data_IF_546626082169
#
_entry.id   IF_546626082169
#
_cell.length_a   1.000
_cell.length_b   1.000
_cell.length_c   1.000
_cell.angle_alpha   90.00
_cell.angle_beta   90.00
_cell.angle_gamma   90.00
#
_symmetry.space_group_name_H-M   'P 1'
#
loop_
_entity.id
_entity.type
_entity.pdbx_description
1 polymer ?
#
# COMPACT_ATOMS: atom_id res chain seq x y z
N UNK A 1 -10.52 -2.57 -11.78
CA UNK A 1 -9.90 -1.67 -10.62
C UNK A 1 -8.37 -2.13 -10.33
N UNK A 2 -7.48 -1.16 -10.57
CA UNK A 2 -6.20 -1.06 -10.65
C UNK A 2 -5.68 -1.37 -9.15
N UNK A 3 -5.02 -2.90 -9.25
CA UNK A 3 -4.80 -2.83 -7.77
C UNK A 3 -3.17 -3.35 -8.26
N UNK A 4 -2.60 -2.84 -6.87
CA UNK A 4 -0.97 -2.73 -7.09
C UNK A 4 -0.51 -4.40 -7.18
N UNK A 5 0.38 -4.77 -8.11
CA UNK A 5 1.35 -5.93 -8.47
C UNK A 5 1.21 -7.14 -7.44
N UNK A 6 1.50 -6.19 -6.40
CA UNK A 6 1.53 -6.76 -4.77
C UNK A 6 0.69 -7.25 -3.79
N UNK A 7 -0.44 -6.60 -4.07
CA UNK A 7 -1.21 -7.20 -3.96
C UNK A 7 -2.04 -7.94 -4.20
N UNK A 8 -2.78 -8.89 -2.79
CA UNK A 8 -3.19 -10.35 -3.20
C UNK A 8 -4.21 -10.80 -4.14
N UNK A 9 -3.95 -11.54 -5.29
CA UNK A 9 -5.13 -11.61 -6.14
C UNK A 9 -6.38 -11.77 -6.22
N UNK A 10 -7.39 -11.12 -6.48
CA UNK A 10 -8.94 -10.90 -6.29
C UNK A 10 -9.54 -11.54 -6.84
N UNK A 11 -10.25 -12.65 -6.65
CA UNK A 11 -11.28 -13.52 -6.90
C UNK A 11 -11.79 -14.48 -5.83
N UNK A 12 -12.64 -14.94 -6.11
CA UNK A 12 -13.50 -16.31 -5.16
C UNK A 12 -12.48 -17.21 -4.64
N UNK A 13 -12.15 -16.48 -3.71
CA UNK A 13 -10.81 -17.62 -2.89
C UNK A 13 -12.00 -18.48 -2.02
N UNK A 14 -11.95 -19.23 -2.24
CA UNK A 14 -12.86 -20.07 -1.58
C UNK A 14 -12.06 -20.84 -0.33
N UNK A 15 -11.68 -20.24 -0.03
CA UNK A 15 -10.83 -20.57 1.57
C UNK A 15 -10.89 -19.16 2.31
N UNK A 16 -11.19 -19.61 3.41
CA UNK A 16 -11.40 -18.25 4.98
C UNK A 16 -10.43 -17.49 4.81
N UNK A 17 -10.10 -16.79 3.78
CA UNK A 17 -9.01 -15.50 3.97
C UNK A 17 -10.09 -14.52 4.19
N UNK A 18 -8.77 -14.00 5.11
CA UNK A 18 -9.77 -12.69 5.75
C UNK A 18 -9.34 -11.09 4.78
N UNK A 19 -10.40 -11.36 3.71
CA UNK A 19 -10.20 -10.19 3.01
C UNK A 19 -10.27 -8.83 3.44
N UNK A 20 -10.38 -8.55 4.23
CA UNK A 20 -11.03 -7.52 4.98
C UNK A 20 -9.57 -6.91 5.40
N UNK A 21 -9.04 -7.72 6.74
CA UNK A 21 -7.47 -7.89 6.89
C UNK A 21 -6.58 -7.05 5.64
N UNK A 22 -6.45 -7.61 4.74
CA UNK A 22 -5.40 -7.55 3.62
C UNK A 22 -5.79 -6.13 2.84
N UNK A 23 -7.11 -5.27 2.91
CA UNK A 23 -7.40 -4.70 2.37
C UNK A 23 -6.91 -3.13 3.23
N UNK A 24 -7.02 -3.32 4.81
CA UNK A 24 -6.80 -2.60 5.97
C UNK A 24 -5.00 -2.57 5.55
N UNK A 25 -4.17 -3.96 5.89
CA UNK A 25 -2.72 -3.61 5.55
C UNK A 25 -2.26 -2.85 4.50
N UNK A 26 -3.07 -3.04 3.14
CA UNK A 26 -2.66 -2.77 1.67
C UNK A 26 -3.02 -1.24 2.07
N UNK A 27 -4.00 -0.82 2.78
CA UNK A 27 -4.12 1.00 2.56
C UNK A 27 -3.37 1.42 3.75
N UNK A 28 -2.89 0.98 4.77
CA UNK A 28 -2.02 1.52 5.69
C UNK A 28 -0.47 1.53 4.87
N UNK A 29 -0.11 0.53 4.56
CA UNK A 29 1.02 0.28 3.72
C UNK A 29 1.22 1.39 2.26
N UNK A 30 0.68 1.89 1.75
CA UNK A 30 0.34 3.18 1.05
C UNK A 30 0.85 4.49 1.48
N UNK A 31 -0.46 4.41 2.65
CA UNK A 31 -0.35 5.58 3.69
C UNK A 31 0.91 5.64 3.96
N UNK A 32 1.86 4.98 4.27
CA UNK A 32 3.24 5.00 4.89
C UNK A 32 3.95 5.31 3.30
N UNK A 33 3.80 4.86 2.68
CA UNK A 33 4.75 4.92 1.29
C UNK A 33 4.63 6.15 0.78
N UNK A 34 3.54 6.90 0.85
CA UNK A 34 3.16 8.25 0.51
C UNK A 34 4.17 9.41 1.81
N UNK A 35 4.03 8.76 3.40
CA UNK A 35 4.77 9.56 4.32
C UNK A 35 6.22 9.90 3.75
N UNK A 36 6.82 8.46 3.43
CA UNK A 36 7.76 8.56 2.92
C UNK A 36 8.66 9.25 1.46
N UNK A 37 8.05 9.44 0.69
CA UNK A 37 7.42 10.00 -0.41
C UNK A 37 7.94 11.54 0.32
N UNK A 38 6.65 11.77 1.05
CA UNK A 38 6.89 13.73 1.24
C UNK A 38 7.81 13.93 2.26
N UNK A 39 8.84 12.88 2.98
CA UNK A 39 9.81 13.33 3.79
C UNK A 39 10.69 13.12 3.00
N UNK A 40 10.91 12.15 1.76
CA UNK A 40 11.97 11.98 1.29
C UNK A 40 12.31 13.41 0.03
N UNK A 41 10.79 13.93 -0.37
CA UNK A 41 10.86 15.27 -0.71
C UNK A 41 11.48 16.30 -0.26
N UNK A 42 10.96 16.52 1.60
CA UNK A 42 11.52 17.18 2.20
C UNK A 42 13.43 17.65 2.21
N UNK A 43 13.79 16.29 2.65
CA UNK A 43 15.33 15.77 2.67
C UNK A 43 15.78 16.45 1.55
N UNK A 44 15.53 15.99 -0.05
CA UNK A 44 16.39 16.21 -0.99
C UNK A 44 15.54 17.67 -1.70
N UNK A 45 14.95 18.47 -1.31
CA UNK A 45 14.53 19.84 -1.33
C UNK A 45 16.06 20.87 -0.43
N UNK A 46 16.18 20.37 0.81
CA UNK A 46 17.19 20.81 1.62
C UNK A 46 18.61 20.60 0.47
N UNK A 47 18.82 19.70 -0.22
CA UNK A 47 20.49 19.33 0.02
C UNK A 47 20.56 20.10 -1.64
N UNK A 48 19.81 20.53 -2.45
CA UNK A 48 19.87 21.75 -3.40
C UNK A 48 20.02 23.21 -3.21
#
# INVERSE_FOLDING_TARGET
ANFARWEPAHGPFSFKHPWKQYLKIGTLSRYCAYCIEALNGCINSGIQ
#
